data_IF_141807026874
#
_entry.id   IF_141807026874
#
_cell.length_a   1.000
_cell.length_b   1.000
_cell.length_c   1.000
_cell.angle_alpha   90.00
_cell.angle_beta   90.00
_cell.angle_gamma   90.00
#
_symmetry.space_group_name_H-M   'P 1'
#
loop_
_entity.id
_entity.type
_entity.pdbx_description
1 polymer ?
#
# COMPACT_ATOMS: atom_id res chain seq x y z
N UNK A 1 31.15 -2.83 7.43
CA UNK A 1 30.28 -1.95 7.62
C UNK A 1 29.45 -1.39 6.48
N UNK A 2 28.57 -1.56 5.35
CA UNK A 2 28.45 -1.13 4.65
C UNK A 2 27.62 0.36 4.37
N UNK A 3 28.39 1.36 3.58
CA UNK A 3 28.22 2.38 3.71
C UNK A 3 26.90 2.29 2.31
N UNK A 4 25.77 3.30 2.94
CA UNK A 4 24.45 3.53 2.31
C UNK A 4 25.19 4.57 1.17
N UNK A 5 25.12 4.37 -0.09
CA UNK A 5 25.41 4.81 -1.13
C UNK A 5 24.36 5.88 -1.71
N UNK A 6 25.01 7.01 -2.45
CA UNK A 6 23.66 8.09 -3.27
C UNK A 6 22.87 7.44 -4.10
N UNK A 7 23.06 6.15 -4.59
CA UNK A 7 22.50 5.38 -5.59
C UNK A 7 21.50 4.75 -4.69
N UNK A 8 21.66 4.36 -3.45
CA UNK A 8 20.75 3.39 -2.24
C UNK A 8 19.97 4.22 -1.75
N UNK A 9 20.74 6.02 -1.47
CA UNK A 9 19.08 6.90 -1.56
C UNK A 9 18.19 7.12 -2.42
N UNK A 10 18.42 7.07 -3.67
CA UNK A 10 17.83 7.63 -4.92
C UNK A 10 16.73 6.48 -4.84
N UNK A 11 16.87 5.26 -4.83
CA UNK A 11 16.12 3.97 -4.61
C UNK A 11 15.21 4.07 -3.53
N UNK A 12 15.54 4.44 -2.27
CA UNK A 12 14.71 4.89 -1.65
C UNK A 12 13.71 5.83 -1.31
N UNK A 13 14.11 7.04 -1.88
CA UNK A 13 13.49 8.21 -2.61
C UNK A 13 11.99 7.37 -3.60
N UNK A 14 12.86 6.58 -4.64
CA UNK A 14 11.62 6.38 -5.34
C UNK A 14 10.53 5.21 -4.38
N UNK A 15 11.25 4.36 -3.82
CA UNK A 15 10.64 3.24 -2.60
C UNK A 15 9.39 4.52 -1.98
N UNK A 16 10.38 5.43 -1.71
CA UNK A 16 9.02 5.87 -0.82
C UNK A 16 7.97 6.73 -1.54
N UNK A 17 7.93 7.07 -3.14
CA UNK A 17 6.95 7.51 -3.95
C UNK A 17 5.88 6.88 -4.13
N UNK A 18 6.65 5.18 -4.34
CA UNK A 18 5.75 4.11 -4.54
C UNK A 18 4.80 4.14 -3.32
N UNK A 19 5.43 3.88 -1.90
CA UNK A 19 4.54 3.44 -0.55
C UNK A 19 3.62 4.56 -0.58
N UNK A 20 3.69 5.74 -0.54
CA UNK A 20 3.04 6.90 -0.84
C UNK A 20 1.89 6.72 -1.99
N UNK A 21 1.95 6.86 -3.06
CA UNK A 21 1.00 6.31 -4.11
C UNK A 21 0.01 5.13 -3.69
N UNK A 22 1.16 4.01 -3.66
CA UNK A 22 0.29 2.73 -3.17
C UNK A 22 -1.06 3.17 -2.26
N UNK A 23 -0.58 3.77 -0.55
CA UNK A 23 -1.38 4.30 0.34
C UNK A 23 -2.60 5.11 -0.08
N UNK A 24 -2.40 6.62 -0.80
CA UNK A 24 -2.70 7.33 -1.45
C UNK A 24 -4.24 6.70 -2.23
N UNK A 25 -3.58 6.00 -3.40
CA UNK A 25 -4.36 5.63 -4.34
C UNK A 25 -5.43 4.08 -3.78
N UNK A 26 -5.03 3.72 -2.62
CA UNK A 26 -6.02 2.63 -1.72
C UNK A 26 -6.63 3.15 -1.40
N UNK A 27 -6.91 4.13 -0.48
CA UNK A 27 -7.34 4.83 0.50
C UNK A 27 -8.79 5.48 -0.21
N UNK A 28 -7.89 6.56 -1.57
CA UNK A 28 -8.95 7.34 -2.17
C UNK A 28 -10.20 5.72 -2.79
N UNK A 29 -9.19 4.90 -3.05
CA UNK A 29 -9.93 3.87 -3.33
C UNK A 29 -11.77 3.72 -2.51
N UNK A 30 -11.01 3.36 -1.54
CA UNK A 30 -12.31 3.16 -0.17
C UNK A 30 -13.19 3.96 -0.09
N UNK A 31 -13.46 5.42 -0.61
CA UNK A 31 -14.66 6.60 -0.98
C UNK A 31 -15.09 6.24 -2.23
N UNK A 32 -14.72 5.30 -3.24
CA UNK A 32 -15.00 5.56 -4.84
C UNK A 32 -15.30 4.29 -5.15
N UNK A 33 -15.06 2.97 -4.30
CA UNK A 33 -15.65 2.05 -4.31
C UNK A 33 -16.32 0.92 -3.19
N UNK A 34 -16.93 0.13 -3.42
CA UNK A 34 -17.31 -1.10 -2.62
C UNK A 34 -15.71 -1.08 -1.69
N UNK A 35 -15.88 -1.38 -0.40
CA UNK A 35 -14.84 -1.83 0.26
C UNK A 35 -14.19 -3.31 -0.14
N UNK A 36 -15.23 -3.99 -0.52
CA UNK A 36 -14.74 -5.60 -1.10
C UNK A 36 -14.20 -5.22 -2.83
N UNK A 37 -14.16 -4.87 -3.14
CA UNK A 37 -13.69 -4.38 -4.60
C UNK A 37 -12.33 -3.67 -3.85
N UNK A 38 -12.57 -2.72 -3.60
CA UNK A 38 -11.11 -2.12 -2.86
C UNK A 38 -10.19 -3.17 -2.48
N UNK A 39 -10.34 -3.54 -1.70
CA UNK A 39 -9.87 -4.51 -0.65
C UNK A 39 -9.42 -5.86 -1.79
N UNK A 40 -9.99 -6.36 -2.64
CA UNK A 40 -9.80 -7.14 -3.64
C UNK A 40 -8.59 -6.74 -4.77
N UNK A 41 -9.02 -5.25 -5.20
CA UNK A 41 -8.17 -5.16 -6.35
C UNK A 41 -6.74 -4.41 -5.72
N UNK A 42 -6.44 -4.27 -4.85
CA UNK A 42 -5.44 -4.14 -3.70
C UNK A 42 -4.47 -5.27 -3.59
N UNK A 43 -5.60 -6.17 -3.38
CA UNK A 43 -4.33 -7.79 -2.88
C UNK A 43 -3.93 -8.57 -3.70
N UNK A 44 -4.69 -8.08 -5.17
CA UNK A 44 -3.67 -8.80 -6.38
C UNK A 44 -2.35 -8.77 -6.35
N UNK A 45 -1.47 -7.87 -5.98
CA UNK A 45 -0.15 -7.18 -6.15
C UNK A 45 0.67 -8.61 -6.38
N UNK A 46 0.36 -9.43 -5.25
CA UNK A 46 1.17 -10.98 -5.73
C UNK A 46 0.88 -11.40 -7.29
N UNK A 47 -0.10 -11.34 -7.70
CA UNK A 47 -0.17 -11.07 -9.85
C UNK A 47 0.54 -10.27 -10.33
N UNK A 48 0.42 -9.50 -9.47
CA UNK A 48 1.22 -8.38 -10.67
C UNK A 48 2.79 -8.65 -10.36
N UNK A 49 3.10 -9.17 -9.16
CA UNK A 49 4.75 -9.55 -9.21
C UNK A 49 5.10 -10.43 -9.95
N UNK A 50 4.32 -11.78 -10.01
CA UNK A 50 4.51 -12.83 -11.01
C UNK A 50 4.50 -12.31 -12.08
N UNK A 51 3.71 -11.62 -12.68
CA UNK A 51 3.61 -11.05 -14.27
C UNK A 51 4.87 -10.21 -14.27
N UNK A 52 5.59 -9.76 -13.34
CA UNK A 52 6.98 -8.62 -13.51
C UNK A 52 7.97 -9.31 -13.36
N UNK A 53 7.75 -10.61 -12.76
CA UNK A 53 9.07 -11.67 -12.76
C UNK A 53 10.20 -11.41 -13.62
N UNK A 54 9.17 -12.03 -15.24
CA UNK A 54 10.31 -12.40 -16.26
C UNK A 54 10.97 -11.15 -16.69
N UNK A 55 10.08 -9.80 -16.54
CA UNK A 55 10.88 -8.94 -16.73
C UNK A 55 12.05 -8.46 -15.80
N UNK A 56 12.33 -8.74 -14.62
CA UNK A 56 13.55 -8.50 -13.29
C UNK A 56 14.59 -10.14 -13.94
N UNK A 57 14.00 -10.86 -14.95
CA UNK A 57 15.24 -12.00 -14.90
C UNK A 57 14.96 -12.83 -13.67
N UNK A 58 13.96 -13.03 -13.24
CA UNK A 58 13.12 -14.07 -12.47
C UNK A 58 12.19 -15.26 -12.86
N UNK A 59 12.87 -16.28 -12.99
CA UNK A 59 12.32 -17.65 -13.05
C UNK A 59 10.84 -17.74 -12.76
N UNK A 60 10.00 -17.99 -13.78
CA UNK A 60 8.24 -18.32 -12.75
C UNK A 60 8.24 -19.57 -13.04
N UNK A 61 7.92 -19.87 -11.10
CA UNK A 61 7.82 -21.42 -11.03
C UNK A 61 6.46 -22.07 -11.03
N UNK A 62 6.19 -23.23 -11.20
CA UNK A 62 4.41 -23.87 -11.58
C UNK A 62 4.07 -23.13 -10.36
N UNK A 63 4.44 -23.59 -8.76
CA UNK A 63 4.14 -23.01 -7.27
C UNK A 63 3.32 -21.38 -7.35
N UNK A 64 4.08 -20.21 -8.12
CA UNK A 64 3.42 -19.23 -8.42
C UNK A 64 2.26 -19.04 -9.96
N UNK A 65 2.61 -20.45 -10.87
CA UNK A 65 1.15 -19.92 -11.53
C UNK A 65 -0.24 -20.59 -10.97
N UNK A 66 0.48 -21.62 -9.83
CA UNK A 66 -0.71 -22.20 -9.32
C UNK A 66 -1.53 -21.40 -8.32
N UNK A 67 -0.75 -20.79 -7.33
CA UNK A 67 -0.70 -19.49 -6.31
C UNK A 67 -2.03 -18.33 -6.83
N UNK A 68 -1.01 -18.30 -8.30
CA UNK A 68 -1.87 -17.08 -8.86
C UNK A 68 -3.03 -17.48 -9.28
N UNK A 69 -3.55 -18.72 -9.97
CA UNK A 69 -4.91 -19.53 -10.04
C UNK A 69 -5.64 -19.66 -9.08
N UNK A 70 -5.02 -19.87 -7.76
CA UNK A 70 -5.87 -19.98 -6.88
C UNK A 70 -6.60 -18.58 -6.50
N UNK A 71 -5.26 -18.02 -6.00
CA UNK A 71 -5.89 -16.59 -6.04
C UNK A 71 -6.93 -15.44 -6.40
N UNK A 72 -6.86 -15.57 -7.58
CA UNK A 72 -7.82 -15.50 -9.10
C UNK A 72 -9.49 -15.91 -8.42
N UNK A 73 -9.27 -17.72 -8.22
CA UNK A 73 -10.44 -18.31 -8.37
C UNK A 73 -11.02 -17.63 -6.89
N UNK A 74 -10.13 -17.43 -6.18
CA UNK A 74 -10.92 -16.95 -4.69
C UNK A 74 -11.76 -15.33 -4.94
N UNK A 75 -10.84 -14.26 -5.53
CA UNK A 75 -11.29 -13.31 -5.74
C UNK A 75 -12.26 -13.55 -6.62
N UNK A 76 -12.60 -14.15 -7.91
CA UNK A 76 -13.68 -13.85 -8.52
C UNK A 76 -15.55 -14.72 -8.12
N UNK A 77 -14.65 -16.15 -6.95
CA UNK A 77 -16.11 -16.31 -6.25
C UNK A 77 -16.84 -15.45 -5.28
N UNK A 78 -15.36 -14.50 -4.49
CA UNK A 78 -15.71 -12.99 -3.43
C UNK A 78 -16.61 -12.37 -3.84
N UNK A 79 -16.64 -12.14 -5.71
CA UNK A 79 -17.07 -10.97 -6.10
C UNK A 79 -18.94 -11.29 -6.45
N UNK A 80 -18.83 -12.97 -6.58
CA UNK A 80 -20.05 -13.35 -7.03
C UNK A 80 -21.37 -13.25 -5.77
N UNK A 81 -20.81 -13.71 -4.89
CA UNK A 81 -21.36 -13.75 -3.68
C UNK A 81 -22.07 -12.73 -2.90
N UNK A 82 -21.60 -11.66 -3.10
CA UNK A 82 -21.34 -10.31 -1.77
C UNK A 82 -22.43 -9.44 -2.95
N UNK A 83 -23.79 -9.10 -2.10
CA UNK A 83 -24.12 -7.95 -2.50
C UNK A 83 -23.59 -6.73 -1.94
N UNK A 84 -22.60 -5.99 -2.77
CA UNK A 84 -21.56 -5.35 -2.35
C UNK A 84 -22.36 -4.02 -1.84
N UNK A 85 -21.92 -3.67 -0.62
CA UNK A 85 -22.81 -2.56 0.30
C UNK A 85 -21.84 -1.37 -0.22
N UNK A 86 -22.32 -0.39 -1.34
CA UNK A 86 -21.55 0.39 -1.84
C UNK A 86 -21.74 0.27 -3.43
N UNK A 87 -21.62 1.82 -3.66
CA UNK A 87 -21.40 2.48 -5.60
C UNK A 87 -19.92 1.53 -6.03
N UNK A 88 -20.13 0.68 -6.92
CA UNK A 88 -19.02 0.08 -7.02
C UNK A 88 -18.71 1.07 -8.92
N UNK A 89 -17.30 1.93 -9.02
CA UNK A 89 -17.14 2.38 -9.67
C UNK A 89 -15.68 1.69 -10.56
N UNK A 90 -15.32 1.82 -11.93
CA UNK A 90 -14.60 1.65 -12.32
C UNK A 90 -13.36 2.82 -11.96
N UNK A 91 -13.54 3.99 -11.27
CA UNK A 91 -12.30 5.19 -11.12
C UNK A 91 -11.59 4.34 -9.49
N UNK A 92 -12.84 3.76 -8.73
CA UNK A 92 -12.21 3.64 -7.51
C UNK A 92 -11.64 1.92 -7.59
N UNK A 93 -11.64 1.31 -8.52
CA UNK A 93 -11.45 -0.29 -8.83
C UNK A 93 -9.98 -0.21 -9.40
N UNK A 94 -9.52 1.16 -10.29
CA UNK A 94 -8.50 1.28 -11.12
C UNK A 94 -7.96 2.11 -10.13
N UNK A 95 -7.93 2.90 -9.09
CA UNK A 95 -7.29 3.72 -7.76
C UNK A 95 -6.46 2.17 -6.93
N UNK A 96 -7.88 1.38 -6.87
CA UNK A 96 -7.23 0.11 -6.12
C UNK A 96 -6.22 -0.49 -6.42
N UNK A 97 -5.96 -0.92 -8.08
CA UNK A 97 -5.11 -1.63 -8.65
C UNK A 97 -4.09 -0.91 -8.89
N UNK A 98 -4.08 0.24 -9.20
CA UNK A 98 -2.68 1.18 -9.01
C UNK A 98 -1.93 1.39 -7.56
N UNK A 99 -3.02 1.11 -6.90
CA UNK A 99 -1.86 0.82 -5.19
C UNK A 99 -1.55 -0.51 -5.61
N UNK A 100 -2.43 -1.69 -5.88
CA UNK A 100 -1.31 -3.21 -6.32
C UNK A 100 -0.38 -3.03 -6.86
N UNK A 101 -0.36 -2.08 -8.26
CA UNK A 101 1.22 -2.35 -9.23
C UNK A 101 1.84 -1.10 -8.35
N UNK A 102 2.15 0.12 -7.75
CA UNK A 102 3.04 0.67 -6.81
C UNK A 102 3.49 -0.13 -5.88
N UNK A 103 2.67 -0.90 -5.31
CA UNK A 103 3.45 -1.34 -3.59
C UNK A 103 4.58 -2.72 -4.22
N UNK A 104 4.04 -3.27 -5.43
CA UNK A 104 5.41 -4.36 -6.28
C UNK A 104 6.63 -3.13 -6.61
N UNK A 105 6.88 -2.05 -7.13
CA UNK A 105 7.38 -0.84 -6.57
C UNK A 105 8.60 -0.91 -5.65
N UNK A 106 7.42 -0.38 -4.35
CA UNK A 106 8.29 -0.50 -3.61
C UNK A 106 9.12 -2.33 -2.82
N UNK A 107 8.08 -3.37 -3.12
CA UNK A 107 8.58 -4.51 -2.49
C UNK A 107 9.88 -4.92 -3.35
N UNK A 108 9.74 -4.85 -4.68
CA UNK A 108 11.16 -4.32 -5.51
C UNK A 108 12.49 -3.92 -4.76
N UNK A 109 12.52 -2.62 -4.50
CA UNK A 109 12.84 -2.15 -4.02
C UNK A 109 13.86 -2.09 -2.54
N UNK A 110 12.64 -2.48 -1.85
CA UNK A 110 13.08 -3.13 -0.38
C UNK A 110 13.75 -4.37 -0.58
N UNK A 111 13.10 -4.87 -1.22
CA UNK A 111 14.83 -6.62 -1.97
C UNK A 111 15.80 -6.62 -2.63
N UNK A 112 16.07 -5.56 -3.03
CA UNK A 112 17.36 -5.06 -3.96
C UNK A 112 18.33 -4.37 -2.54
N UNK A 113 17.64 -3.64 -1.92
CA UNK A 113 18.28 -3.06 -0.98
C UNK A 113 18.77 -3.78 0.24
N UNK A 114 18.01 -4.92 0.57
CA UNK A 114 18.06 -5.24 1.75
C UNK A 114 18.83 -6.90 1.11
N UNK A 115 18.46 -7.80 0.16
CA UNK A 115 18.99 -8.62 -0.01
C UNK A 115 19.86 -8.86 -0.95
N UNK A 116 20.39 -7.60 -1.93
CA UNK A 116 21.65 -7.73 -2.74
C UNK A 116 22.73 -6.73 -1.96
N UNK A 117 22.09 -5.57 -1.45
CA UNK A 117 23.10 -4.16 -0.37
C UNK A 117 23.03 -4.55 0.95
N UNK A 118 22.66 -5.46 1.17
CA UNK A 118 22.62 -6.06 3.09
C UNK A 118 22.67 -4.67 3.49
N UNK A 119 21.27 -3.92 3.68
CA UNK A 119 20.76 -2.50 4.34
C UNK A 119 19.86 -3.06 5.57
N UNK A 120 20.51 -2.71 6.52
CA UNK A 120 19.39 -2.98 7.93
C UNK A 120 18.03 -2.59 7.79
N UNK A 121 17.07 -3.01 8.50
CA UNK A 121 15.77 -3.10 7.83
C UNK A 121 15.51 -1.67 8.18
N UNK A 122 15.92 -1.41 9.44
CA UNK A 122 15.65 0.04 10.07
C UNK A 122 15.84 1.22 9.07
N UNK A 123 17.22 1.34 8.42
CA UNK A 123 17.84 2.06 7.56
C UNK A 123 17.29 2.35 6.33
N UNK A 124 16.31 1.53 6.54
CA UNK A 124 15.48 1.09 4.53
C UNK A 124 14.12 1.75 5.26
N UNK A 125 13.49 0.94 6.01
CA UNK A 125 12.54 1.22 6.30
C UNK A 125 11.79 2.60 6.83
N UNK A 126 12.31 3.13 7.49
CA UNK A 126 12.31 4.81 8.28
C UNK A 126 12.76 6.00 7.05
N UNK A 127 13.47 5.86 6.37
CA UNK A 127 13.53 7.21 5.46
C UNK A 127 12.43 6.71 4.25
N UNK A 128 11.83 5.62 3.87
CA UNK A 128 11.03 5.28 2.94
C UNK A 128 9.19 5.41 3.80
N UNK A 129 9.62 4.87 4.54
CA UNK A 129 7.91 5.01 5.75
C UNK A 129 7.67 6.72 5.83
N UNK A 130 8.68 7.30 6.38
CA UNK A 130 8.41 8.71 6.57
C UNK A 130 8.11 9.63 5.28
N UNK A 131 9.42 9.61 4.15
CA UNK A 131 8.96 9.94 2.64
C UNK A 131 7.53 9.53 2.35
N UNK A 132 7.05 8.54 2.32
CA UNK A 132 5.86 8.23 1.77
C UNK A 132 4.78 8.95 2.73
N UNK A 133 4.82 8.96 4.37
CA UNK A 133 3.84 9.98 5.20
C UNK A 133 3.74 11.55 4.53
N UNK A 134 5.24 11.89 4.37
CA UNK A 134 5.46 13.63 4.05
C UNK A 134 4.93 13.56 2.43
N UNK A 135 4.88 12.41 1.12
CA UNK A 135 4.27 12.52 0.29
C UNK A 135 2.28 12.76 0.63
N UNK A 136 1.62 11.75 1.26
CA UNK A 136 0.87 12.15 1.94
C UNK A 136 -0.38 12.94 1.74
N UNK A 137 0.62 13.47 3.29
CA UNK A 137 0.43 14.76 4.03
C UNK A 137 0.48 16.23 3.06
N UNK A 138 1.32 16.10 2.11
CA UNK A 138 1.19 16.96 1.03
C UNK A 138 0.19 16.63 -0.34
N UNK A 139 -0.25 15.94 -0.17
CA UNK A 139 -1.85 15.50 -0.97
C UNK A 139 -2.56 15.68 -0.48
N UNK A 140 -2.80 15.65 0.97
CA UNK A 140 -3.92 15.93 1.52
C UNK A 140 -4.02 17.29 1.74
N UNK A 141 -2.87 18.15 2.16
CA UNK A 141 -3.18 19.53 2.41
C UNK A 141 -3.41 20.36 0.69
N UNK A 142 -2.94 19.47 -0.42
CA UNK A 142 -3.24 20.28 -1.52
C UNK A 142 -4.43 19.55 -2.12
N UNK A 143 -5.04 18.73 -1.88
CA UNK A 143 -5.96 18.30 -2.67
C UNK A 143 -7.70 17.99 -1.74
N UNK A 144 -7.41 17.82 -0.51
CA UNK A 144 -8.46 17.91 0.30
C UNK A 144 -8.74 19.29 1.28
N UNK A 145 -7.30 19.87 0.97
CA UNK A 145 -7.64 21.21 1.97
C UNK A 145 -7.01 21.00 3.49
N UNK A 146 -7.10 19.44 3.47
CA UNK A 146 -6.58 18.88 5.01
C UNK A 146 -5.71 19.83 5.71
N UNK A 147 -5.87 20.51 7.02
CA UNK A 147 -5.20 21.51 8.25
C UNK A 147 -4.36 20.43 8.96
N UNK A 148 -3.32 20.61 9.61
CA UNK A 148 -1.86 20.17 10.21
C UNK A 148 -2.91 20.02 12.08
N UNK A 149 -3.74 21.05 11.98
CA UNK A 149 -4.83 21.22 13.04
C UNK A 149 -5.89 20.60 13.03
N UNK A 150 -6.33 19.75 12.24
CA UNK A 150 -7.80 19.41 11.84
C UNK A 150 -7.64 17.87 12.62
N UNK A 151 -8.57 18.13 13.35
CA UNK A 151 -9.15 16.61 14.34
C UNK A 151 -9.67 16.16 13.62
N UNK A 152 -10.02 14.95 14.31
CA UNK A 152 -10.69 13.67 13.62
C UNK A 152 -12.12 14.09 13.32
N UNK A 153 -12.29 13.54 11.83
CA UNK A 153 -13.61 14.04 11.20
C UNK A 153 -14.71 13.91 11.95
N UNK A 154 -16.15 14.68 11.74
CA UNK A 154 -17.08 14.71 13.14
C UNK A 154 -17.74 13.56 12.44
N UNK A 155 -17.39 12.60 11.54
CA UNK A 155 -18.14 11.60 10.66
C UNK A 155 -17.28 10.27 11.38
N UNK A 156 -17.23 10.01 12.83
CA UNK A 156 -15.98 8.75 12.66
C UNK A 156 -17.23 8.00 12.92
N UNK A 157 -17.43 6.57 12.43
CA UNK A 157 -18.44 6.07 12.02
C UNK A 157 -18.90 5.24 13.74
N UNK A 158 -18.19 5.80 14.86
CA UNK A 158 -18.17 4.98 15.76
C UNK A 158 -18.19 6.10 17.17
N UNK A 159 -18.48 7.53 16.72
CA UNK A 159 -18.20 8.49 17.70
C UNK A 159 -17.10 8.85 18.08
N UNK A 160 -15.87 8.51 18.33
CA UNK A 160 -15.13 8.40 18.81
C UNK A 160 -14.22 9.86 19.20
N UNK A 161 -13.96 10.57 20.14
CA UNK A 161 -13.14 11.22 20.75
C UNK A 161 -11.60 11.02 20.14
N UNK A 162 -11.64 12.73 20.33
CA UNK A 162 -9.95 12.90 19.59
C UNK A 162 -9.09 11.88 20.37
N UNK A 163 -9.41 11.90 22.14
CA UNK A 163 -8.63 11.41 22.82
C UNK A 163 -8.56 9.44 22.45
N UNK A 164 -9.47 8.85 21.78
CA UNK A 164 -9.75 7.87 21.73
C UNK A 164 -8.86 7.03 20.13
N UNK A 165 -8.57 7.81 18.90
CA UNK A 165 -8.59 7.97 18.21
C UNK A 165 -6.93 8.17 18.36
N UNK A 166 -5.89 9.12 19.25
CA UNK A 166 -4.85 9.06 19.29
C UNK A 166 -4.24 8.07 20.09
N UNK A 167 -5.23 6.98 20.75
CA UNK A 167 -5.29 5.39 21.79
C UNK A 167 -4.99 4.54 20.74
N UNK A 168 -5.95 4.73 19.54
CA UNK A 168 -5.85 3.68 18.12
C UNK A 168 -4.41 4.02 17.70
N UNK A 169 -4.34 5.19 17.10
CA UNK A 169 -3.13 5.24 16.36
C UNK A 169 -1.87 5.04 17.24
N UNK A 170 -1.38 5.24 18.66
CA UNK A 170 -0.48 4.65 19.02
C UNK A 170 -0.59 2.80 19.42
N UNK A 171 -1.81 2.39 19.65
CA UNK A 171 -2.04 1.10 19.85
C UNK A 171 -1.54 0.18 18.13
N UNK A 172 -1.90 0.99 17.29
CA UNK A 172 -1.65 0.27 15.80
C UNK A 172 -0.04 0.80 15.46
N UNK A 173 0.40 1.33 16.24
CA UNK A 173 1.66 2.21 15.60
C UNK A 173 2.76 0.80 16.26
N UNK A 174 2.58 0.24 17.45
CA UNK A 174 3.28 -0.07 19.02
C UNK A 174 2.79 -1.38 18.65
N UNK A 175 1.59 -1.77 19.08
CA UNK A 175 0.84 -3.12 19.03
C UNK A 175 1.48 -4.07 17.84
N UNK A 176 0.69 -4.20 16.82
CA UNK A 176 1.16 -4.87 15.37
C UNK A 176 2.73 -5.32 15.20
N UNK A 177 4.00 -3.72 15.57
CA UNK A 177 5.19 -4.10 15.91
C UNK A 177 5.90 -5.04 16.79
N UNK A 178 5.34 -5.48 17.52
CA UNK A 178 5.96 -6.42 19.04
C UNK A 178 5.30 -7.77 18.29
#
# INVERSE_FOLDING_TARGET
KHSVTSGDWGIMFASSIFLGVHFGSWVWSLDHTSLVHSLLFVSIHPIVLVLLMPLIGTAVRRGHILGVVIGVTGALLSLGDIESGGEVTIAGDAAAFLGAATVVGYLLAGRHLRSQRQIPIFVYAFPVTLGAGIWLAMAAITQEGASLTDTVPELSLFGWSDAVWLSWIAYLSIGPGL
#
